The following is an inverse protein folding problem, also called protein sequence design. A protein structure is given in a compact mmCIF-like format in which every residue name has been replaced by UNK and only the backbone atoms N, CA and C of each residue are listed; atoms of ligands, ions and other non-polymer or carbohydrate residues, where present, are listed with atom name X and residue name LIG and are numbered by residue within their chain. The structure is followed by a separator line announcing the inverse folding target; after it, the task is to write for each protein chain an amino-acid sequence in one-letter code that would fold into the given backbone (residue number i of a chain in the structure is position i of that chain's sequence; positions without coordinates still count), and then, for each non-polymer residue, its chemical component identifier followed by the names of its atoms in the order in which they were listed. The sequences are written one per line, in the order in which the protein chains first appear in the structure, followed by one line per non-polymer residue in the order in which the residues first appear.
data_IF_551898964329
#
_entry.id   IF_551898964329
#
_cell.length_a   1.000
_cell.length_b   1.000
_cell.length_c   1.000
_cell.angle_alpha   90.00
_cell.angle_beta   90.00
_cell.angle_gamma   90.00
#
_symmetry.space_group_name_H-M   'P 1'
#
loop_
_entity.id
_entity.type
_entity.pdbx_description
1 polymer ?
#
# COMPACT_ATOMS: atom_id res chain seq x y z
N UNK A 1 4.48 -27.06 -11.93
CA UNK A 1 3.67 -27.20 -11.22
C UNK A 1 3.42 -27.55 -9.72
N UNK A 2 3.59 -26.50 -9.24
CA UNK A 2 4.12 -26.18 -7.92
C UNK A 2 2.68 -25.90 -7.17
N UNK A 3 1.93 -26.47 -6.32
CA UNK A 3 0.99 -26.76 -5.97
C UNK A 3 0.57 -25.33 -4.88
N UNK A 4 -0.38 -24.29 -4.91
CA UNK A 4 -0.62 -23.47 -3.63
C UNK A 4 -1.35 -24.36 -2.42
N UNK A 5 -1.29 -24.03 -1.68
CA UNK A 5 -1.46 -24.90 -0.20
C UNK A 5 -2.37 -23.52 0.22
N UNK A 6 -4.34 -23.52 -0.11
CA UNK A 6 -4.86 -22.35 0.55
C UNK A 6 -4.81 -22.98 1.68
N UNK A 7 -4.45 -22.61 3.13
CA UNK A 7 -4.66 -23.07 4.55
C UNK A 7 -5.69 -22.03 5.13
N UNK A 8 -7.01 -22.94 4.59
CA UNK A 8 -8.03 -22.26 5.67
C UNK A 8 -8.24 -22.59 7.24
N UNK A 9 -7.77 -21.58 7.77
CA UNK A 9 -8.09 -21.86 8.86
C UNK A 9 -9.46 -21.33 9.74
N UNK A 10 -10.09 -22.30 10.23
CA UNK A 10 -11.44 -22.41 10.98
C UNK A 10 -10.95 -22.52 12.02
N UNK A 11 -11.29 -20.93 12.40
CA UNK A 11 -11.40 -20.72 14.46
C UNK A 11 -12.61 -20.87 14.58
N UNK A 12 -12.40 -21.84 15.75
CA UNK A 12 -13.73 -22.54 16.36
C UNK A 12 -13.24 -21.32 17.77
N UNK A 13 -14.20 -20.76 17.59
CA UNK A 13 -14.37 -19.80 19.53
C UNK A 13 -13.79 -20.79 20.72
N UNK A 14 -12.17 -20.70 20.93
CA UNK A 14 -12.49 -20.45 22.40
C UNK A 14 -10.71 -19.94 22.59
N UNK A 15 -10.95 -18.56 23.18
CA UNK A 15 -9.00 -18.11 23.47
C UNK A 15 -8.54 -16.98 22.97
N UNK A 16 -9.30 -15.60 22.88
CA UNK A 16 -9.22 -14.67 22.38
C UNK A 16 -7.79 -13.75 23.07
N UNK A 17 -7.63 -14.60 23.79
CA UNK A 17 -5.67 -13.94 24.24
C UNK A 17 -4.61 -14.18 23.84
N UNK A 18 -4.71 -15.30 23.32
CA UNK A 18 -2.96 -15.57 22.68
C UNK A 18 -3.01 -15.57 21.37
N UNK A 19 -4.10 -15.52 20.51
CA UNK A 19 -3.83 -14.90 19.15
C UNK A 19 -3.56 -13.47 18.78
N UNK A 20 -3.62 -12.26 19.45
CA UNK A 20 -3.65 -10.98 19.23
C UNK A 20 -1.87 -11.06 19.81
N UNK A 21 -1.13 -11.49 21.11
CA UNK A 21 -0.09 -11.50 21.20
C UNK A 21 1.12 -12.45 20.32
N UNK A 22 0.85 -13.55 19.29
CA UNK A 22 1.46 -14.35 18.37
C UNK A 22 1.20 -13.28 17.35
N UNK A 23 0.24 -12.56 16.82
CA UNK A 23 0.39 -11.92 15.85
C UNK A 23 0.90 -10.84 15.85
N UNK A 24 0.92 -10.19 16.88
CA UNK A 24 2.14 -8.66 17.43
C UNK A 24 3.16 -9.01 17.65
N UNK A 25 3.81 -9.95 17.43
CA UNK A 25 5.02 -10.81 18.17
C UNK A 25 5.59 -11.04 16.22
N UNK A 26 4.46 -11.38 15.63
CA UNK A 26 5.21 -12.33 14.12
C UNK A 26 5.58 -10.86 13.76
N UNK A 27 4.65 -9.63 13.73
CA UNK A 27 4.67 -8.67 12.94
C UNK A 27 6.28 -7.59 13.29
N UNK A 28 6.63 -7.79 14.33
CA UNK A 28 7.68 -7.22 15.05
C UNK A 28 8.75 -7.97 14.57
N UNK A 29 9.09 -8.89 14.60
CA UNK A 29 9.96 -9.96 14.36
C UNK A 29 10.27 -9.58 12.43
N UNK A 30 9.02 -9.65 12.03
CA UNK A 30 8.94 -9.28 10.35
C UNK A 30 9.51 -8.25 9.93
N UNK A 31 9.55 -7.17 10.94
CA UNK A 31 10.05 -5.65 10.18
C UNK A 31 11.64 -5.47 10.27
N UNK A 32 11.92 -6.18 11.03
CA UNK A 32 13.56 -6.46 11.38
C UNK A 32 14.20 -6.80 10.01
N UNK A 33 13.79 -7.80 9.88
CA UNK A 33 14.74 -8.42 8.15
C UNK A 33 14.43 -7.79 7.12
N UNK A 34 13.67 -6.84 6.88
CA UNK A 34 13.30 -5.98 6.05
C UNK A 34 14.28 -4.53 6.14
N UNK A 35 14.87 -4.25 7.26
CA UNK A 35 15.49 -3.30 7.61
C UNK A 35 16.95 -3.16 6.47
N UNK A 36 17.34 -4.16 6.40
CA UNK A 36 18.26 -3.41 5.11
C UNK A 36 18.41 -3.97 4.29
N UNK A 37 16.92 -4.66 3.68
CA UNK A 37 16.75 -4.75 2.34
C UNK A 37 16.57 -3.37 1.03
N UNK A 38 17.00 -3.80 0.20
CA UNK A 38 17.49 -2.93 -0.95
C UNK A 38 16.08 -3.04 -1.57
N UNK A 39 15.37 -1.15 -1.31
CA UNK A 39 13.92 -0.69 -1.31
C UNK A 39 14.20 -0.13 -2.84
N UNK A 40 15.28 0.19 -3.47
CA UNK A 40 15.15 1.15 -4.22
C UNK A 40 15.89 2.29 -4.43
N UNK A 41 16.48 3.01 -5.25
CA UNK A 41 16.72 4.23 -4.23
C UNK A 41 15.19 5.12 -4.39
N UNK A 42 15.26 6.01 -3.77
CA UNK A 42 13.75 6.79 -3.54
C UNK A 42 14.30 8.05 -3.91
N UNK A 43 13.44 8.78 -5.20
CA UNK A 43 13.17 10.15 -5.19
C UNK A 43 12.25 10.30 -5.10
N UNK A 44 12.11 11.52 -4.20
CA UNK A 44 11.51 12.64 -3.91
C UNK A 44 11.17 14.31 -4.73
N UNK A 45 10.08 14.39 -5.51
CA UNK A 45 10.26 15.68 -5.91
C UNK A 45 8.84 16.44 -5.90
N UNK A 46 9.01 17.72 -4.91
CA UNK A 46 8.20 18.59 -5.15
C UNK A 46 7.94 19.65 -6.36
N UNK A 47 7.27 19.57 -6.86
CA UNK A 47 7.02 20.53 -8.23
C UNK A 47 5.83 21.71 -8.21
N UNK A 48 5.39 21.56 -6.44
CA UNK A 48 4.56 22.61 -6.37
C UNK A 48 4.87 23.34 -5.31
N UNK A 49 6.22 23.68 -4.70
CA UNK A 49 6.44 24.03 -3.18
C UNK A 49 5.64 25.18 -2.92
N UNK A 50 5.26 26.12 -4.05
CA UNK A 50 4.76 27.06 -3.41
C UNK A 50 3.37 26.83 -3.17
N UNK A 51 2.53 25.91 -3.12
CA UNK A 51 1.00 25.88 -2.66
C UNK A 51 0.65 25.46 -0.84
N UNK A 52 -0.62 25.88 -0.80
CA UNK A 52 -1.02 25.38 0.24
C UNK A 52 -0.54 24.03 0.91
N UNK A 53 -1.04 22.48 -0.14
CA UNK A 53 -1.05 21.09 -0.37
C UNK A 53 0.73 20.96 0.01
N UNK A 54 1.73 21.61 -0.81
CA UNK A 54 2.79 21.48 -0.06
C UNK A 54 3.83 21.41 1.22
N UNK A 55 2.64 22.40 1.42
CA UNK A 55 3.38 23.29 2.99
C UNK A 55 2.64 22.14 3.55
N UNK A 56 1.58 21.26 3.96
CA UNK A 56 0.54 20.62 4.28
C UNK A 56 1.21 19.81 4.56
N UNK A 57 1.91 18.79 3.23
CA UNK A 57 2.14 17.60 3.23
C UNK A 57 3.80 17.80 3.96
N UNK A 58 4.78 18.29 3.45
CA UNK A 58 5.70 18.76 4.48
C UNK A 58 5.63 18.92 6.02
N UNK A 59 4.93 19.15 6.27
CA UNK A 59 4.33 19.43 8.12
C UNK A 59 4.19 18.07 8.46
N UNK A 60 3.41 17.20 7.66
CA UNK A 60 2.81 15.60 8.33
C UNK A 60 4.07 14.86 7.71
N UNK A 61 4.68 14.90 7.09
CA UNK A 61 6.01 14.64 6.34
C UNK A 61 7.22 15.07 6.41
N UNK A 62 7.78 15.30 7.17
CA UNK A 62 9.02 16.34 6.56
C UNK A 62 10.13 15.34 5.92
N UNK A 63 10.71 14.57 6.39
CA UNK A 63 11.56 13.87 5.62
C UNK A 63 10.53 12.23 4.43
N UNK A 64 10.24 13.24 3.33
CA UNK A 64 9.66 11.76 2.65
C UNK A 64 10.20 10.88 2.22
N UNK A 65 11.50 10.78 1.82
CA UNK A 65 12.47 9.83 1.44
C UNK A 65 12.30 8.62 2.14
N UNK A 66 12.75 8.81 3.75
CA UNK A 66 12.65 8.25 4.88
C UNK A 66 11.07 7.51 5.07
N UNK A 67 10.42 8.18 4.90
CA UNK A 67 8.76 7.93 5.20
C UNK A 67 8.65 6.75 3.74
N UNK A 68 8.82 6.99 3.11
CA UNK A 68 8.73 6.22 1.59
C UNK A 68 9.05 5.05 1.48
N UNK A 69 10.60 4.90 1.84
CA UNK A 69 11.39 3.66 2.63
C UNK A 69 10.96 2.89 3.07
N UNK A 70 10.08 3.18 4.60
CA UNK A 70 9.59 2.96 5.56
C UNK A 70 8.42 2.36 5.03
N UNK A 71 7.41 2.97 4.23
CA UNK A 71 6.45 2.58 4.14
C UNK A 71 6.32 0.98 2.97
N UNK A 72 7.44 1.25 1.68
CA UNK A 72 7.90 -0.31 1.03
C UNK A 72 8.39 -0.97 1.94
N UNK A 73 9.18 -0.73 3.22
CA UNK A 73 9.45 -1.86 3.58
C UNK A 73 8.19 -2.55 4.68
N UNK A 74 6.80 -2.14 4.96
CA UNK A 74 5.64 -2.35 5.27
C UNK A 74 5.24 -3.27 4.17
N UNK A 75 5.45 -2.30 3.03
CA UNK A 75 4.69 -3.32 1.79
C UNK A 75 5.33 -4.85 1.54
N UNK A 76 6.90 -4.64 1.50
CA UNK A 76 7.50 -6.23 1.12
C UNK A 76 7.02 -6.90 2.70
N UNK A 77 6.96 -6.68 3.86
CA UNK A 77 6.58 -7.37 4.57
C UNK A 77 5.19 -8.29 4.70
N UNK A 78 4.54 -7.33 3.98
CA UNK A 78 2.95 -7.88 3.68
C UNK A 78 2.99 -9.23 2.74
N UNK A 79 3.74 -8.80 1.49
CA UNK A 79 3.95 -9.35 0.13
C UNK A 79 4.20 -10.58 0.59
N UNK A 80 5.59 -10.73 1.90
CA UNK A 80 6.60 -11.86 1.46
C UNK A 80 6.84 -11.92 2.85
N UNK A 81 7.69 -13.41 2.93
CA UNK A 81 8.13 -13.68 4.37
C UNK A 81 9.12 -13.40 4.39
N UNK A 82 10.10 -13.38 3.56
CA UNK A 82 11.33 -13.55 3.59
C UNK A 82 11.88 -13.03 2.27
N UNK A 83 13.30 -11.62 2.92
CA UNK A 83 14.08 -11.11 1.66
C UNK A 83 14.64 -11.90 0.51
N UNK A 84 14.48 -13.38 0.98
CA UNK A 84 15.07 -14.26 -0.03
C UNK A 84 14.09 -14.65 -1.10
N UNK A 85 12.63 -14.34 -0.71
CA UNK A 85 11.89 -14.62 -1.60
C UNK A 85 12.03 -13.94 -3.72
N UNK A 86 11.64 -14.71 -4.16
CA UNK A 86 11.81 -14.14 -5.41
C UNK A 86 10.72 -12.36 -5.85
N UNK A 87 11.32 -11.76 -5.54
CA UNK A 87 11.07 -10.19 -5.32
C UNK A 87 11.17 -9.53 -6.48
N UNK A 88 10.22 -8.63 -7.28
CA UNK A 88 10.53 -7.74 -8.28
C UNK A 88 11.65 -7.14 -7.88
N UNK A 89 12.94 -6.82 -8.74
CA UNK A 89 13.81 -5.74 -8.40
C UNK A 89 13.28 -4.13 -8.76
N UNK A 90 13.07 -3.56 -7.57
CA UNK A 90 13.14 -2.03 -8.11
C UNK A 90 14.45 -1.21 -7.93
N UNK A 91 14.68 -0.75 -9.11
CA UNK A 91 15.28 -0.01 -8.99
C UNK A 91 16.02 1.40 -8.34
N UNK A 92 14.05 2.02 -8.91
CA UNK A 92 14.00 3.22 -8.46
C UNK A 92 12.61 3.89 -8.13
N UNK A 93 12.29 4.45 -7.14
CA UNK A 93 10.47 5.08 -6.87
C UNK A 93 10.90 6.63 -7.21
N UNK A 94 9.89 6.98 -7.98
CA UNK A 94 9.87 8.49 -8.22
C UNK A 94 8.60 8.98 -7.67
N UNK A 95 8.39 9.45 -6.73
CA UNK A 95 7.68 10.07 -6.28
C UNK A 95 7.20 11.81 -6.35
N UNK A 96 6.32 11.96 -6.58
CA UNK A 96 6.33 13.54 -7.00
C UNK A 96 4.86 14.17 -6.46
N UNK A 97 5.22 14.67 -5.76
CA UNK A 97 4.02 16.28 -5.57
C UNK A 97 3.92 17.50 -6.74
N UNK A 98 2.56 17.47 -6.84
CA UNK A 98 2.76 18.12 -7.81
C UNK A 98 0.75 18.95 -7.94
N UNK A 99 1.10 19.86 -8.51
CA UNK A 99 -0.14 20.81 -8.54
C UNK A 99 -1.15 20.62 -9.75
N UNK A 100 -2.12 19.08 -9.77
CA UNK A 100 -2.42 18.74 -11.20
C UNK A 100 -3.79 18.10 -10.69
N UNK A 101 -4.87 18.68 -11.82
CA UNK A 101 -6.47 18.52 -11.86
C UNK A 101 -6.47 17.20 -12.44
N UNK A 102 -6.64 16.13 -12.15
CA UNK A 102 -7.79 14.67 -12.66
C UNK A 102 -6.63 13.43 -12.52
N UNK A 103 -6.89 12.24 -13.28
CA UNK A 103 -6.51 11.40 -13.50
C UNK A 103 -5.14 11.36 -13.74
N UNK A 104 -4.18 10.74 -12.93
CA UNK A 104 -2.46 10.37 -13.45
C UNK A 104 -1.99 9.75 -12.67
N UNK A 105 -1.09 8.43 -13.11
CA UNK A 105 -0.34 7.28 -12.83
C UNK A 105 0.74 8.25 -11.81
N UNK A 106 0.56 7.95 -10.60
CA UNK A 106 1.78 7.65 -9.23
C UNK A 106 2.02 9.29 -9.16
N UNK A 107 0.98 10.53 -8.82
CA UNK A 107 1.12 11.49 -8.42
C UNK A 107 0.51 12.06 -7.29
N UNK A 108 0.65 12.30 -6.46
CA UNK A 108 0.02 13.17 -5.12
C UNK A 108 -0.31 14.41 -5.29
N UNK A 109 -1.53 14.75 -5.70
CA UNK A 109 -1.80 16.51 -5.88
C UNK A 109 -1.59 16.67 -4.57
N UNK A 110 -1.32 18.33 -5.04
CA UNK A 110 -1.64 19.31 -3.88
C UNK A 110 -2.92 19.79 -3.83
N UNK A 111 -4.05 19.87 -4.48
CA UNK A 111 -4.82 20.27 -5.22
C UNK A 111 -6.06 19.08 -3.89
N UNK A 112 -5.33 17.74 -3.79
CA UNK A 112 -6.26 16.92 -3.25
C UNK A 112 -6.09 16.97 -1.89
N UNK A 113 -4.80 16.91 -1.28
CA UNK A 113 -3.96 17.49 0.03
C UNK A 113 -5.10 18.75 0.56
N UNK A 114 -4.90 19.77 0.37
CA UNK A 114 -6.02 21.05 0.10
C UNK A 114 -7.07 20.80 0.57
N UNK A 115 -7.95 20.00 -0.31
CA UNK A 115 -9.27 19.62 -0.52
C UNK A 115 -9.36 18.49 0.68
N UNK A 116 -8.71 17.84 1.03
CA UNK A 116 -8.66 16.50 2.13
C UNK A 116 -8.55 17.05 3.31
N UNK A 117 -8.04 18.11 3.34
CA UNK A 117 -7.39 19.11 4.82
C UNK A 117 -8.40 20.18 4.93
N UNK A 118 -9.45 20.16 4.51
CA UNK A 118 -10.54 21.82 4.58
C UNK A 118 -11.05 21.51 6.29
N UNK A 119 -11.01 20.70 6.62
CA UNK A 119 -11.32 20.68 7.96
C UNK A 119 -10.13 20.89 8.96
N UNK A 120 -9.08 21.26 8.65
CA UNK A 120 -7.92 20.97 9.42
C UNK A 120 -7.07 19.72 10.11
N UNK A 121 -7.78 18.28 9.59
CA UNK A 121 -7.39 17.24 9.75
C UNK A 121 -6.53 16.45 9.66
N UNK A 122 -5.11 16.69 10.55
CA UNK A 122 -3.94 16.28 9.84
C UNK A 122 -3.99 14.79 9.90
N UNK A 123 -4.84 13.97 11.21
CA UNK A 123 -5.06 12.86 11.08
C UNK A 123 -5.30 12.07 10.13
N UNK A 124 -6.57 12.54 9.40
CA UNK A 124 -7.21 12.24 8.71
C UNK A 124 -6.35 12.15 7.56
N UNK A 125 -5.56 13.58 7.10
CA UNK A 125 -4.91 13.33 5.50
C UNK A 125 -3.87 12.57 6.02
N UNK A 126 -2.73 12.27 7.09
CA UNK A 126 -1.91 11.20 7.62
C UNK A 126 -2.05 10.06 6.72
N UNK A 127 -3.51 9.65 7.07
CA UNK A 127 -4.39 8.64 6.80
C UNK A 127 -4.63 8.03 5.64
N UNK A 128 -4.80 8.76 4.88
CA UNK A 128 -5.04 8.99 3.85
C UNK A 128 -3.72 9.00 2.77
N UNK A 129 -2.87 9.82 2.94
CA UNK A 129 -1.70 9.94 2.43
C UNK A 129 -0.77 8.56 2.39
N UNK A 130 -0.90 7.83 3.74
CA UNK A 130 -0.69 6.76 4.03
C UNK A 130 -0.85 5.51 3.17
N UNK A 131 -2.41 5.25 3.05
CA UNK A 131 -3.20 4.49 2.66
C UNK A 131 -2.83 4.28 1.31
N UNK A 132 -2.72 5.65 0.54
CA UNK A 132 -2.31 5.83 -0.87
C UNK A 132 -0.74 5.41 -0.97
N UNK A 133 -0.15 5.29 -0.46
CA UNK A 133 1.49 5.35 -0.75
C UNK A 133 1.57 3.82 -0.60
N UNK A 134 0.90 3.25 0.35
CA UNK A 134 1.08 2.03 0.95
C UNK A 134 0.40 0.77 -0.34
N UNK A 135 -0.58 1.21 -1.25
CA UNK A 135 -1.35 1.08 -2.07
C UNK A 135 -0.41 0.99 -3.33
N UNK A 136 -0.11 2.32 -4.23
CA UNK A 136 0.87 2.36 -4.54
C UNK A 136 2.33 2.03 -4.56
N UNK A 137 2.68 1.43 -3.80
CA UNK A 137 4.20 0.94 -3.50
C UNK A 137 3.91 -0.71 -3.65
N UNK A 138 2.83 -0.78 -3.36
CA UNK A 138 2.37 -2.64 -3.70
C UNK A 138 2.49 -3.22 -5.33
N UNK A 139 2.14 -1.65 -6.31
CA UNK A 139 2.36 -2.01 -7.54
C UNK A 139 4.06 -2.29 -7.99
N UNK A 140 4.82 -1.69 -7.18
CA UNK A 140 5.93 -1.75 -7.54
C UNK A 140 7.34 -3.51 -7.23
N UNK A 141 6.36 -3.76 -5.93
CA UNK A 141 6.34 -4.98 -5.71
C UNK A 141 6.09 -6.89 -5.73
N UNK A 142 4.78 -6.17 -5.99
CA UNK A 142 3.80 -7.25 -6.06
C UNK A 142 4.23 -8.30 -7.60
N UNK A 143 4.08 -9.62 -7.58
CA UNK A 143 4.67 -10.16 -8.65
C UNK A 143 2.98 -10.09 -9.55
N UNK A 144 3.21 -10.06 -10.94
CA UNK A 144 2.08 -9.99 -12.24
C UNK A 144 1.69 -11.76 -12.42
N UNK A 145 0.71 -11.57 -12.55
CA UNK A 145 0.25 -12.95 -12.91
C UNK A 145 0.18 -13.67 -14.66
N UNK A 146 0.97 -14.44 -15.14
CA UNK A 146 1.90 -14.87 -15.87
C UNK A 146 0.79 -15.77 -16.67
N UNK A 147 0.69 -15.47 -18.06
CA UNK A 147 0.31 -15.71 -19.23
C UNK A 147 -1.05 -15.79 -19.08
N UNK A 148 -1.92 -14.59 -18.63
CA UNK A 148 -3.55 -14.09 -18.86
C UNK A 148 -3.53 -12.88 -19.73
N UNK A 149 -2.48 -12.26 -20.28
CA UNK A 149 -2.28 -10.90 -21.11
C UNK A 149 -2.08 -10.19 -19.65
N UNK A 150 -2.07 -8.67 -20.03
CA UNK A 150 -1.57 -7.64 -18.99
C UNK A 150 -2.75 -6.56 -18.34
N UNK A 151 -2.20 -5.47 -17.20
CA UNK A 151 -3.27 -4.79 -16.94
C UNK A 151 -4.22 -3.80 -17.84
N UNK A 152 -3.64 -3.52 -19.01
CA UNK A 152 -4.46 -2.85 -20.53
C UNK A 152 -5.22 -3.55 -20.74
N UNK A 153 -5.33 -4.96 -21.19
CA UNK A 153 -6.00 -5.76 -21.88
C UNK A 153 -6.36 -6.93 -21.23
N UNK A 154 -6.68 -7.46 -20.19
CA UNK A 154 -7.18 -8.37 -19.59
C UNK A 154 -8.09 -7.76 -17.74
N UNK A 155 -9.42 -7.91 -18.10
CA UNK A 155 -9.86 -7.51 -16.66
C UNK A 155 -9.17 -8.03 -15.50
N UNK A 156 -9.64 -9.25 -15.58
CA UNK A 156 -9.02 -10.89 -14.40
C UNK A 156 -7.56 -10.12 -13.89
N UNK A 157 -6.39 -10.02 -15.01
CA UNK A 157 -5.33 -9.37 -14.71
C UNK A 157 -5.78 -7.64 -14.26
N UNK A 158 -6.40 -7.04 -14.21
CA UNK A 158 -6.20 -5.62 -13.69
C UNK A 158 -6.84 -5.86 -12.28
N UNK A 159 -8.35 -6.51 -12.22
CA UNK A 159 -8.99 -7.09 -10.67
C UNK A 159 -7.93 -7.54 -9.94
N UNK A 160 -7.33 -8.70 -9.98
CA UNK A 160 -6.06 -8.74 -9.34
C UNK A 160 -4.90 -8.10 -9.05
N UNK A 161 -4.39 -7.10 -10.16
CA UNK A 161 -3.45 -6.12 -9.33
C UNK A 161 -3.72 -4.81 -8.66
N UNK A 162 -4.69 -4.55 -8.76
CA UNK A 162 -5.67 -3.73 -8.10
C UNK A 162 -6.08 -4.12 -6.64
N UNK A 163 -6.68 -5.38 -6.58
CA UNK A 163 -7.31 -5.93 -5.26
C UNK A 163 -6.10 -6.08 -4.66
N UNK A 164 -4.97 -6.58 -4.75
CA UNK A 164 -3.75 -6.93 -4.26
C UNK A 164 -3.58 -5.43 -3.20
N UNK A 165 -3.31 -4.55 -4.37
CA UNK A 165 -2.83 -3.39 -3.81
C UNK A 165 -3.63 -3.19 -2.61
N UNK A 166 -5.06 -2.92 -2.93
CA UNK A 166 -6.38 -2.63 -1.59
C UNK A 166 -5.88 -3.65 -0.15
N UNK A 167 -5.37 -5.23 -0.96
CA UNK A 167 -5.69 -5.87 0.21
C UNK A 167 -4.48 -5.15 1.30
N UNK A 168 -3.26 -5.13 0.39
CA UNK A 168 -1.59 -4.89 1.24
C UNK A 168 -1.97 -3.52 2.46
N UNK A 169 -2.86 -2.56 1.23
CA UNK A 169 -3.59 -1.09 2.22
C UNK A 169 -4.28 -1.46 3.26
N UNK A 170 -5.19 -2.33 3.06
CA UNK A 170 -6.68 -3.00 4.37
C UNK A 170 -5.85 -3.68 5.33
N UNK A 171 -4.42 -4.57 5.22
CA UNK A 171 -3.48 -5.37 6.05
C UNK A 171 -2.65 -4.01 7.31
N UNK A 172 -2.81 -3.17 6.56
CA UNK A 172 -1.82 -2.02 6.74
C UNK A 172 -3.05 -1.28 7.81
N UNK A 173 -3.78 -1.59 7.64
CA UNK A 173 -5.02 0.11 8.42
C UNK A 173 -4.93 0.89 7.62
N UNK A 174 -5.14 0.80 6.17
CA UNK A 174 -5.09 2.12 5.36
C UNK A 174 -6.73 2.08 5.24
N UNK A 175 -7.35 1.34 5.92
CA UNK A 175 -9.17 1.98 5.33
C UNK A 175 -10.09 1.83 7.10
N UNK A 176 -10.61 3.00 6.86
CA UNK A 176 -11.15 3.06 8.28
C UNK A 176 -12.46 1.81 8.56
N UNK A 177 -12.09 0.79 9.59
CA UNK A 177 -13.47 0.39 10.68
C UNK A 177 -14.30 -0.85 9.24
N UNK A 178 -15.56 -1.08 10.15
CA UNK A 178 -16.02 -2.08 9.39
C UNK A 178 -16.84 -2.05 8.09
N UNK A 179 -16.46 -0.65 7.31
CA UNK A 179 -17.12 -0.13 6.40
C UNK A 179 -16.00 -0.03 4.96
N UNK A 180 -14.75 -0.72 5.74
CA UNK A 180 -13.61 -0.66 5.07
C UNK A 180 -14.03 -2.02 3.59
N UNK A 181 -14.36 -2.82 4.42
CA UNK A 181 -15.08 -4.18 3.92
C UNK A 181 -15.85 -3.94 2.35
N UNK A 182 -15.69 -4.70 1.42
CA UNK A 182 -16.84 -4.60 0.58
C UNK A 182 -18.09 -4.81 0.64
N UNK A 183 -19.63 -4.80 0.60
CA UNK A 183 -20.46 -5.37 1.32
C UNK A 183 -21.49 -6.02 0.29
N UNK A 184 -20.13 -6.58 -0.81
CA UNK A 184 -20.76 -7.53 -2.34
C UNK A 184 -20.11 -6.61 -3.02
N UNK A 185 -20.16 -7.75 -4.14
CA UNK A 185 -19.07 -7.69 -5.60
C UNK A 185 -18.84 -8.81 -6.32
N UNK A 186 -18.16 -8.49 -6.77
CA UNK A 186 -17.82 -9.18 -7.61
C UNK A 186 -15.80 -8.88 -7.71
N UNK A 187 -15.14 -10.41 -7.52
CA UNK A 187 -13.53 -10.37 -7.78
C UNK A 187 -12.97 -9.72 -9.15
N UNK A 188 -13.89 -9.85 -10.23
CA UNK A 188 -13.61 -9.10 -11.27
C UNK A 188 -13.90 -7.18 -11.10
N UNK A 189 -14.51 -6.89 -10.38
CA UNK A 189 -14.52 -5.44 -10.06
C UNK A 189 -13.16 -4.49 -9.11
N UNK A 190 -12.49 -5.54 -9.18
CA UNK A 190 -11.18 -4.81 -8.60
C UNK A 190 -10.89 -4.63 -7.21
N UNK A 191 -9.63 -3.66 -6.63
CA UNK A 191 -9.85 -2.65 -5.72
C UNK A 191 -9.92 -3.86 -4.54
N UNK A 192 -11.05 -3.15 -3.21
CA UNK A 192 -11.16 -3.89 -2.60
C UNK A 192 -11.92 -5.18 -1.92
N UNK A 193 -12.64 -5.42 -3.84
CA UNK A 193 -13.42 -6.58 -4.26
C UNK A 193 -13.03 -7.62 -4.19
N UNK A 194 -11.65 -7.25 -5.07
CA UNK A 194 -11.00 -8.21 -5.58
C UNK A 194 -9.84 -8.78 -4.28
N UNK A 195 -9.23 -8.14 -3.76
CA UNK A 195 -8.76 -8.45 -2.62
C UNK A 195 -8.99 -9.40 -0.70
#
# INVERSE_FOLDING_TARGET
MKKIHLIYAACLLVGMGACAASVQKQVKDSSDVWKEYNTGAILFEDKAPETLGSDIYHRIIPDAESYIKEQARTVLATLYNSPEDSIPAVHKIHYTLENINGDVTIFYSTRHIEKSFAANDTAKLFFETRGVLLHELTHAYQLEPQGIGSYGTNRVFWAFIEGMADAVRVANGGFDGPNARPKGGNYMDGYRTAG
#
